data_IF_079926869091
#
_entry.id   IF_079926869091
#
_cell.length_a   1.000
_cell.length_b   1.000
_cell.length_c   1.000
_cell.angle_alpha   90.00
_cell.angle_beta   90.00
_cell.angle_gamma   90.00
#
_symmetry.space_group_name_H-M   'P 1'
#
loop_
_entity.id
_entity.type
_entity.pdbx_description
1 polymer ?
#
# COMPACT_ATOMS: atom_id res chain seq x y z
N UNK A 1 26.49 11.90 4.23
CA UNK A 1 27.86 10.57 4.53
C UNK A 1 27.40 9.40 5.13
N UNK A 2 27.10 8.62 4.36
CA UNK A 2 26.82 7.42 4.94
C UNK A 2 27.90 6.56 5.40
N UNK A 3 28.30 6.25 6.62
CA UNK A 3 28.70 5.77 7.77
C UNK A 3 28.12 4.09 7.30
N UNK A 4 29.92 3.93 6.91
CA UNK A 4 30.01 2.21 6.82
C UNK A 4 30.14 1.79 8.47
N UNK A 5 28.96 0.55 8.57
CA UNK A 5 28.74 -0.49 9.49
C UNK A 5 30.20 -0.78 10.31
N UNK A 6 30.12 -0.36 11.50
CA UNK A 6 31.20 -0.78 12.28
C UNK A 6 31.31 -2.15 12.16
N UNK A 7 32.40 -3.05 11.99
CA UNK A 7 32.59 -4.58 11.67
C UNK A 7 32.65 -5.06 13.21
N UNK A 8 32.70 -4.46 14.08
CA UNK A 8 32.37 -4.33 15.53
C UNK A 8 31.46 -4.16 16.38
N UNK A 9 30.70 -3.72 15.48
CA UNK A 9 28.87 -3.80 16.39
C UNK A 9 28.04 -4.62 16.37
N UNK A 10 27.92 -5.37 17.85
CA UNK A 10 26.46 -6.04 17.43
C UNK A 10 25.60 -5.89 16.97
N UNK A 11 25.36 -4.48 16.88
CA UNK A 11 23.84 -4.29 16.45
C UNK A 11 23.64 -4.92 15.06
N UNK A 12 22.99 -5.63 14.52
CA UNK A 12 22.56 -6.36 13.43
C UNK A 12 21.77 -4.58 12.63
N UNK A 13 22.09 -4.21 11.66
CA UNK A 13 21.38 -3.62 10.57
C UNK A 13 20.21 -4.01 10.15
N UNK A 14 19.15 -2.72 10.53
CA UNK A 14 17.57 -2.72 10.63
C UNK A 14 17.04 -3.45 9.64
N UNK A 15 17.52 -3.16 7.85
CA UNK A 15 17.42 -3.91 7.00
C UNK A 15 17.41 -5.88 6.98
N UNK A 16 18.39 -5.63 7.79
CA UNK A 16 18.69 -7.38 7.82
C UNK A 16 18.20 -8.04 9.13
N UNK A 17 17.70 -7.23 9.84
CA UNK A 17 16.80 -7.87 11.00
C UNK A 17 15.69 -8.03 10.25
N UNK A 18 14.63 -6.98 9.58
CA UNK A 18 13.90 -7.16 8.78
C UNK A 18 13.41 -8.03 7.66
N UNK A 19 14.50 -8.58 7.25
CA UNK A 19 15.01 -9.50 5.70
C UNK A 19 14.82 -10.75 6.91
N UNK A 20 15.23 -10.67 7.72
CA UNK A 20 15.50 -12.13 8.41
C UNK A 20 14.07 -12.31 9.73
N UNK A 21 13.39 -11.69 9.69
CA UNK A 21 11.68 -11.52 10.14
C UNK A 21 10.94 -12.30 9.11
N UNK A 22 11.13 -11.42 7.62
CA UNK A 22 10.87 -11.69 6.61
C UNK A 22 10.83 -13.31 6.42
N UNK A 23 12.11 -13.69 5.99
CA UNK A 23 12.60 -15.24 6.19
C UNK A 23 12.28 -16.07 7.23
N UNK A 24 12.30 -15.85 8.07
CA UNK A 24 11.73 -16.84 8.87
C UNK A 24 10.38 -17.08 9.35
N UNK A 25 9.76 -16.33 8.61
CA UNK A 25 8.06 -16.25 8.64
C UNK A 25 7.25 -15.78 9.92
N UNK A 26 8.55 -14.92 10.20
CA UNK A 26 7.87 -14.62 12.43
C UNK A 26 7.20 -13.61 11.90
N UNK A 27 7.13 -12.75 11.22
CA UNK A 27 5.69 -11.68 11.01
C UNK A 27 4.43 -12.19 11.01
N UNK A 28 4.51 -13.22 10.44
CA UNK A 28 3.10 -14.29 9.94
C UNK A 28 2.62 -14.87 11.33
N UNK A 29 3.87 -15.25 12.19
CA UNK A 29 3.38 -16.38 13.40
C UNK A 29 2.86 -14.81 14.33
N UNK A 30 3.11 -13.37 14.68
CA UNK A 30 2.84 -12.22 14.59
C UNK A 30 1.32 -12.23 14.44
N UNK A 31 1.43 -12.35 13.37
CA UNK A 31 0.24 -11.56 12.60
C UNK A 31 -0.97 -12.75 12.84
N UNK A 32 -0.96 -13.60 13.09
CA UNK A 32 -1.77 -15.10 13.76
C UNK A 32 -2.22 -14.88 14.65
N UNK A 33 -0.56 -14.67 15.70
CA UNK A 33 -1.06 -14.41 17.46
C UNK A 33 -2.13 -13.48 17.59
N UNK A 34 -1.67 -12.08 17.31
CA UNK A 34 -2.43 -11.16 17.29
C UNK A 34 -4.06 -11.01 17.06
N UNK A 35 -4.14 -11.49 15.98
CA UNK A 35 -5.62 -11.99 15.82
C UNK A 35 -6.36 -13.08 16.12
N UNK A 36 -5.57 -14.17 17.11
CA UNK A 36 -6.43 -15.28 17.62
C UNK A 36 -6.28 -14.85 18.84
N UNK A 37 -5.23 -13.57 19.75
CA UNK A 37 -5.79 -13.38 21.01
C UNK A 37 -6.65 -12.11 21.42
N UNK A 38 -6.85 -11.46 19.98
CA UNK A 38 -7.94 -10.45 19.96
C UNK A 38 -9.07 -11.21 19.74
N UNK A 39 -9.79 -12.45 19.05
CA UNK A 39 -10.84 -13.17 19.12
C UNK A 39 -10.94 -13.77 20.93
N UNK A 40 -9.91 -14.32 21.62
CA UNK A 40 -10.10 -14.56 22.83
C UNK A 40 -10.89 -13.85 23.72
N UNK A 41 -10.30 -12.51 23.77
CA UNK A 41 -10.76 -11.39 24.22
C UNK A 41 -12.21 -10.84 24.50
N UNK A 42 -12.39 -10.80 23.27
CA UNK A 42 -13.88 -10.89 22.12
C UNK A 42 -14.69 -11.97 22.62
N UNK A 43 -14.41 -13.27 22.78
CA UNK A 43 -15.25 -14.18 23.29
C UNK A 43 -15.81 -13.99 25.01
N UNK A 44 -14.69 -13.85 25.90
CA UNK A 44 -14.44 -13.57 27.48
C UNK A 44 -15.60 -12.42 27.72
N UNK A 45 -15.78 -11.35 27.01
CA UNK A 45 -17.17 -10.38 26.97
C UNK A 45 -18.49 -11.14 26.45
N UNK A 46 -18.65 -12.35 26.26
CA UNK A 46 -20.08 -12.81 25.84
C UNK A 46 -20.27 -13.74 27.18
N UNK A 47 -19.45 -14.56 27.46
CA UNK A 47 -19.80 -15.55 28.28
C UNK A 47 -19.91 -15.04 30.20
N UNK A 48 -19.91 -14.00 30.72
CA UNK A 48 -20.55 -14.17 31.88
C UNK A 48 -21.69 -13.97 32.43
N UNK A 49 -22.67 -14.72 32.29
CA UNK A 49 -23.58 -15.04 33.35
C UNK A 49 -24.13 -16.36 33.38
N UNK A 50 -24.06 -16.53 34.80
CA UNK A 50 -24.55 -18.25 35.46
C UNK A 50 -25.63 -18.53 35.32
N UNK A 51 -26.46 -19.40 35.64
CA UNK A 51 -27.86 -19.82 35.46
C UNK A 51 -28.70 -19.27 36.49
N UNK A 52 -29.31 -18.68 36.68
CA UNK A 52 -29.80 -18.37 38.13
C UNK A 52 -31.35 -17.71 37.79
N UNK A 53 -31.90 -18.91 38.17
CA UNK A 53 -33.67 -18.81 38.05
C UNK A 53 -34.45 -17.80 37.92
N UNK A 54 -35.28 -17.78 37.38
CA UNK A 54 -36.40 -16.76 36.71
C UNK A 54 -36.52 -15.40 36.86
N UNK A 55 -37.16 -14.57 36.21
CA UNK A 55 -38.23 -13.62 36.50
C UNK A 55 -38.11 -13.06 34.87
N UNK A 56 -39.44 -13.65 33.81
CA UNK A 56 -39.20 -12.49 33.00
C UNK A 56 -39.99 -11.64 33.25
N UNK A 57 -38.73 -10.43 32.56
CA UNK A 57 -39.49 -8.93 32.49
C UNK A 57 -38.86 -8.85 31.20
N UNK A 58 -39.22 -8.33 30.16
CA UNK A 58 -38.82 -8.26 28.75
C UNK A 58 -37.66 -6.80 28.92
N UNK A 59 -36.54 -7.23 29.22
CA UNK A 59 -35.73 -6.06 28.94
C UNK A 59 -35.31 -6.24 27.38
N UNK A 60 -35.80 -5.39 26.30
CA UNK A 60 -35.16 -4.78 25.03
C UNK A 60 -33.58 -5.16 25.23
N UNK A 61 -32.96 -6.28 24.96
CA UNK A 61 -31.44 -6.25 25.11
C UNK A 61 -30.78 -5.39 23.98
N UNK A 62 -29.75 -4.42 24.34
CA UNK A 62 -29.05 -3.49 23.21
C UNK A 62 -28.12 -4.17 22.64
N UNK A 63 -28.72 -5.10 21.67
CA UNK A 63 -28.36 -5.86 20.55
C UNK A 63 -27.30 -5.27 19.73
N UNK A 64 -27.41 -3.80 19.80
CA UNK A 64 -27.26 -2.80 18.65
C UNK A 64 -25.39 -1.90 19.15
N UNK A 65 -25.65 -1.94 20.33
CA UNK A 65 -24.33 -1.35 21.10
C UNK A 65 -23.06 -1.74 20.67
N UNK A 66 -23.12 -3.29 21.11
CA UNK A 66 -21.65 -4.03 20.61
C UNK A 66 -21.02 -4.46 19.09
N UNK A 67 -21.99 -3.89 18.24
CA UNK A 67 -21.97 -3.66 17.10
C UNK A 67 -21.18 -2.61 16.60
N UNK A 68 -21.99 -1.54 17.04
CA UNK A 68 -21.28 -0.40 17.03
C UNK A 68 -19.90 -0.24 17.17
N UNK A 69 -19.97 -0.52 18.56
CA UNK A 69 -18.25 -0.55 19.50
C UNK A 69 -17.50 -1.57 18.58
N UNK A 70 -17.84 -2.46 17.91
CA UNK A 70 -16.51 -3.00 16.97
C UNK A 70 -16.57 -2.26 16.17
N UNK A 71 -17.57 -2.12 14.98
CA UNK A 71 -17.59 -1.24 13.77
C UNK A 71 -16.18 0.36 14.34
N UNK A 72 -16.44 0.73 15.20
CA UNK A 72 -16.35 1.70 15.31
C UNK A 72 -14.77 1.86 15.69
N UNK A 73 -14.18 0.70 16.64
CA UNK A 73 -12.96 0.19 16.98
C UNK A 73 -12.16 -0.27 15.13
N UNK A 74 -12.86 -0.91 14.75
CA UNK A 74 -12.31 -1.23 13.26
C UNK A 74 -12.04 0.11 12.39
N UNK A 75 -12.75 0.83 12.25
CA UNK A 75 -12.86 2.40 11.38
C UNK A 75 -11.62 3.16 12.32
N UNK A 76 -11.31 3.24 13.37
CA UNK A 76 -10.55 3.83 13.97
C UNK A 76 -9.03 3.13 13.94
N UNK A 77 -9.20 1.82 13.75
CA UNK A 77 -7.75 1.14 12.78
C UNK A 77 -7.60 1.64 11.94
N UNK A 78 -8.23 1.87 11.06
CA UNK A 78 -8.09 2.38 9.67
C UNK A 78 -7.45 3.43 9.26
N UNK A 79 -8.47 4.53 10.49
CA UNK A 79 -8.35 5.92 10.22
C UNK A 79 -6.65 6.68 11.03
N UNK A 80 -6.54 5.00 11.86
CA UNK A 80 -4.77 5.20 12.31
C UNK A 80 -3.98 5.46 10.88
N UNK A 81 -4.12 5.13 9.85
CA UNK A 81 -3.68 4.43 9.04
C UNK A 81 -3.25 5.52 8.01
N UNK A 82 -4.54 6.61 8.27
CA UNK A 82 -3.49 8.09 7.28
C UNK A 82 -2.55 8.62 8.01
N UNK A 83 -1.94 8.34 9.39
CA UNK A 83 -1.17 8.79 10.05
C UNK A 83 0.32 8.32 9.85
N UNK A 84 0.33 6.60 9.15
CA UNK A 84 1.12 6.25 8.25
C UNK A 84 2.08 6.72 6.97
N UNK A 85 2.53 6.73 7.12
CA UNK A 85 3.82 6.92 5.61
C UNK A 85 3.98 5.17 5.44
N UNK A 86 2.82 4.39 4.53
CA UNK A 86 2.89 3.55 4.07
C UNK A 86 4.40 3.14 2.70
N UNK A 87 5.05 4.42 2.48
CA UNK A 87 6.01 4.51 1.02
C UNK A 87 7.34 4.18 1.96
N UNK A 88 7.67 4.60 3.07
CA UNK A 88 8.83 4.76 4.28
C UNK A 88 9.76 3.95 3.91
N UNK A 89 9.46 2.21 3.89
CA UNK A 89 10.40 1.13 3.87
C UNK A 89 10.42 0.75 2.39
N UNK A 90 9.31 1.08 0.96
CA UNK A 90 9.60 1.02 -0.27
C UNK A 90 11.28 1.32 -0.92
N UNK A 91 11.40 0.03 -1.56
CA UNK A 91 12.68 0.67 -1.99
C UNK A 91 13.05 0.29 -3.89
N UNK A 92 13.79 1.03 -4.61
CA UNK A 92 13.88 0.64 -6.15
C UNK A 92 13.83 -0.94 -6.47
N UNK A 93 14.23 -2.01 -5.29
CA UNK A 93 14.35 -3.31 -5.69
C UNK A 93 12.87 -3.86 -5.81
N UNK A 94 11.93 -3.44 -4.64
CA UNK A 94 10.80 -3.97 -4.80
C UNK A 94 9.96 -3.59 -6.13
N UNK A 95 10.34 -2.68 -6.75
CA UNK A 95 9.58 -2.74 -8.67
C UNK A 95 10.52 -3.83 -9.22
N UNK A 96 11.74 -3.60 -9.15
CA UNK A 96 12.95 -4.74 -9.60
C UNK A 96 12.44 -5.82 -9.67
N UNK A 97 11.71 -6.68 -9.00
CA UNK A 97 11.26 -7.62 -8.51
C UNK A 97 10.18 -8.84 -9.62
N UNK A 98 9.87 -9.95 -9.23
CA UNK A 98 8.97 -10.64 -9.66
C UNK A 98 7.53 -10.12 -9.76
N UNK A 99 6.54 -9.99 -10.29
CA UNK A 99 5.35 -9.29 -10.08
C UNK A 99 4.54 -10.35 -9.50
N UNK A 100 4.05 -10.17 -8.54
CA UNK A 100 2.96 -11.55 -8.22
C UNK A 100 1.43 -11.60 -9.22
N UNK A 101 1.00 -12.05 -9.64
CA UNK A 101 -0.20 -12.50 -10.98
C UNK A 101 -0.96 -11.94 -9.78
N UNK A 102 -1.89 -10.54 -11.02
CA UNK A 102 -3.08 -9.94 -10.99
C UNK A 102 -4.41 -11.10 -10.10
N UNK A 103 -4.68 -11.91 -10.34
CA UNK A 103 -5.67 -13.01 -10.19
C UNK A 103 -5.81 -13.84 -8.93
N UNK A 104 -4.75 -14.31 -8.69
CA UNK A 104 -4.31 -15.53 -8.18
C UNK A 104 -3.65 -14.78 -6.86
N UNK A 105 -2.69 -14.26 -7.01
CA UNK A 105 -1.91 -14.12 -5.99
C UNK A 105 -2.53 -12.16 -5.42
N UNK A 106 -2.52 -11.38 -6.22
CA UNK A 106 -2.89 -9.83 -6.00
C UNK A 106 -4.72 -10.31 -5.56
N UNK A 107 -5.82 -10.31 -6.13
CA UNK A 107 -6.65 -10.70 -5.44
C UNK A 107 -7.21 -11.95 -4.25
N UNK A 108 -6.45 -12.71 -4.97
CA UNK A 108 -6.28 -14.54 -4.18
C UNK A 108 -8.09 -14.65 -3.52
N UNK A 109 -7.76 -15.84 -2.63
CA UNK A 109 -9.11 -16.21 -2.72
C UNK A 109 -9.56 -15.32 -1.02
N UNK A 110 -11.03 -15.65 -0.31
CA UNK A 110 -11.36 -14.56 0.86
C UNK A 110 -10.39 -15.27 1.84
N UNK A 111 -10.05 -16.08 1.93
CA UNK A 111 -9.38 -16.82 3.32
C UNK A 111 -7.68 -16.09 3.11
N UNK A 112 -7.24 -15.25 2.35
CA UNK A 112 -5.94 -14.37 2.33
C UNK A 112 -6.71 -13.26 3.07
N UNK A 113 -7.89 -12.97 3.26
CA UNK A 113 -8.40 -11.73 4.06
C UNK A 113 -8.32 -12.07 5.58
N UNK A 114 -8.80 -11.09 6.11
CA UNK A 114 -8.81 -10.85 7.57
C UNK A 114 -8.58 -9.52 8.02
N UNK A 115 -9.85 -8.42 8.51
CA UNK A 115 -9.68 -7.40 9.10
C UNK A 115 -8.76 -7.21 10.52
N UNK A 116 -8.11 -6.61 10.34
CA UNK A 116 -6.92 -6.33 11.29
C UNK A 116 -7.40 -5.71 13.06
N UNK A 117 -6.74 -6.74 13.73
CA UNK A 117 -7.02 -6.26 14.88
C UNK A 117 -6.85 -5.36 15.97
N UNK A 118 -5.42 -5.07 15.41
CA UNK A 118 -5.03 -3.67 16.54
C UNK A 118 -4.07 -2.68 14.77
N UNK A 119 -4.10 -1.87 15.32
CA UNK A 119 -3.30 -0.53 14.61
C UNK A 119 -2.25 -1.03 14.45
N UNK A 120 -1.56 -1.67 15.36
CA UNK A 120 0.00 -2.04 14.98
C UNK A 120 0.53 -2.74 13.98
N UNK A 121 -1.27 -4.03 14.28
CA UNK A 121 -1.11 -4.98 13.29
C UNK A 121 -1.25 -4.41 11.40
N UNK A 122 -1.84 -3.73 11.74
CA UNK A 122 -2.55 -3.18 10.21
C UNK A 122 -1.59 -2.52 9.85
N UNK A 123 -0.60 -1.53 10.37
CA UNK A 123 0.26 -0.91 9.99
C UNK A 123 1.75 -1.98 9.44
N UNK A 124 1.79 -2.84 10.30
CA UNK A 124 2.96 -3.95 9.44
C UNK A 124 2.02 -4.27 8.47
N UNK A 125 1.36 -4.84 8.38
CA UNK A 125 0.55 -5.27 6.91
C UNK A 125 0.87 -4.52 6.11
N UNK A 126 0.15 -3.02 6.03
CA UNK A 126 0.50 -2.22 5.32
C UNK A 126 1.74 -1.79 4.57
N UNK A 127 2.76 -1.89 5.11
CA UNK A 127 4.06 -1.84 5.37
C UNK A 127 4.43 -2.97 4.17
N UNK A 128 4.52 -4.25 4.66
CA UNK A 128 4.65 -5.62 4.00
C UNK A 128 4.02 -5.78 2.28
N UNK A 129 2.37 -5.55 2.82
CA UNK A 129 1.78 -5.99 1.32
C UNK A 129 2.23 -4.86 -0.03
N UNK A 130 2.60 -3.22 0.85
CA UNK A 130 3.11 -2.22 0.43
C UNK A 130 3.69 -2.33 -0.65
N UNK A 131 5.63 -3.17 -0.24
CA UNK A 131 7.02 -3.84 -0.47
C UNK A 131 6.31 -5.03 -1.37
N UNK A 132 5.52 -5.76 -0.70
CA UNK A 132 5.24 -7.24 -2.07
C UNK A 132 4.65 -7.10 -3.21
N UNK A 133 3.57 -5.79 -3.15
CA UNK A 133 2.40 -6.07 -4.55
C UNK A 133 2.78 -3.98 -4.63
N UNK A 134 3.68 -3.57 -4.63
CA UNK A 134 4.23 -2.31 -5.24
C UNK A 134 4.70 -2.03 -7.07
N UNK A 135 4.03 -2.98 -7.41
CA UNK A 135 4.19 -2.69 -8.84
C UNK A 135 2.72 -3.05 -9.76
N UNK A 136 1.80 -3.85 -9.31
CA UNK A 136 0.83 -4.24 -8.81
C UNK A 136 -0.25 -2.74 -8.65
N UNK A 137 0.22 -2.15 -7.37
CA UNK A 137 -0.43 -0.62 -7.14
C UNK A 137 0.07 0.40 -7.62
N UNK A 138 1.20 0.14 -8.07
CA UNK A 138 1.57 1.36 -9.43
C UNK A 138 0.52 1.34 -10.80
N UNK A 139 0.71 0.01 -11.08
CA UNK A 139 0.18 -0.30 -12.41
C UNK A 139 -1.47 0.18 -12.64
N UNK A 140 -2.13 -0.35 -10.98
CA UNK A 140 -3.43 0.02 -10.41
C UNK A 140 -3.60 1.66 -10.52
N UNK A 141 -2.75 2.71 -9.85
CA UNK A 141 -2.89 4.08 -10.30
C UNK A 141 -2.52 4.28 -11.67
N UNK A 142 -2.13 3.45 -12.87
CA UNK A 142 -1.84 3.78 -14.37
C UNK A 142 -3.05 4.07 -14.44
N UNK A 143 -3.94 2.57 -14.38
CA UNK A 143 -5.51 2.51 -14.37
C UNK A 143 -6.53 3.30 -14.15
N UNK A 144 -6.37 3.45 -12.87
CA UNK A 144 -7.38 4.49 -12.19
C UNK A 144 -6.70 5.90 -13.06
N UNK A 145 -5.79 6.56 -13.12
CA UNK A 145 -5.80 7.76 -13.78
C UNK A 145 -5.84 7.57 -15.41
N UNK A 146 -5.82 6.72 -15.76
CA UNK A 146 -6.29 6.74 -17.22
C UNK A 146 -8.01 6.98 -17.30
N UNK A 147 -8.56 5.81 -16.25
CA UNK A 147 -10.11 6.38 -16.22
C UNK A 147 -10.41 7.78 -16.06
N UNK A 148 -9.45 8.33 -14.76
CA UNK A 148 -10.22 9.53 -14.52
C UNK A 148 -9.52 10.83 -15.48
N UNK A 149 -8.44 10.35 -16.44
CA UNK A 149 -8.34 11.09 -17.30
C UNK A 149 -9.58 11.08 -18.62
N UNK A 150 -9.62 9.74 -19.29
CA UNK A 150 -11.01 9.42 -20.06
C UNK A 150 -12.33 9.78 -19.88
N UNK A 151 -12.67 10.08 -18.66
CA UNK A 151 -13.93 10.96 -17.90
C UNK A 151 -13.35 12.05 -18.13
N UNK A 152 -12.60 13.03 -17.95
CA UNK A 152 -11.86 14.18 -18.29
C UNK A 152 -11.59 14.76 -19.27
N UNK A 153 -12.33 14.74 -20.38
CA UNK A 153 -11.88 14.97 -21.81
C UNK A 153 -10.53 16.46 -21.54
N UNK A 154 -11.47 17.62 -21.68
CA UNK A 154 -10.62 18.51 -21.22
C UNK A 154 -8.83 18.15 -20.43
N UNK A 155 -9.30 17.52 -19.24
CA UNK A 155 -7.73 16.70 -18.78
C UNK A 155 -6.73 16.33 -19.68
N UNK A 156 -7.14 15.74 -20.62
CA UNK A 156 -7.20 14.35 -21.41
C UNK A 156 -6.41 15.59 -22.82
N UNK A 157 -6.94 16.52 -23.25
CA UNK A 157 -6.64 17.43 -23.95
C UNK A 157 -4.96 18.40 -23.40
N UNK A 158 -5.36 19.03 -22.50
CA UNK A 158 -4.39 19.86 -21.47
C UNK A 158 -3.11 18.64 -21.38
N UNK A 159 -3.24 17.46 -21.33
CA UNK A 159 -1.54 16.76 -20.90
C UNK A 159 -1.79 16.23 -22.23
N UNK A 160 -2.27 16.17 -23.61
CA UNK A 160 -1.58 16.41 -25.08
C UNK A 160 -1.10 17.49 -25.58
N UNK A 161 -2.10 18.88 -24.88
CA UNK A 161 -1.68 20.11 -25.13
C UNK A 161 -0.03 20.27 -24.49
N UNK A 162 0.45 19.84 -23.33
CA UNK A 162 1.43 19.76 -22.83
C UNK A 162 2.60 19.17 -23.64
N UNK A 163 2.72 18.19 -23.77
CA UNK A 163 3.07 16.96 -24.24
C UNK A 163 3.73 17.57 -26.09
N UNK A 164 2.33 18.23 -27.11
CA UNK A 164 2.18 19.06 -28.45
C UNK A 164 3.63 20.49 -28.17
N UNK A 165 3.33 20.87 -27.13
CA UNK A 165 3.65 22.22 -26.60
C UNK A 165 5.73 21.76 -26.21
N UNK A 166 5.94 20.75 -25.35
CA UNK A 166 7.13 20.94 -25.41
C UNK A 166 7.82 19.57 -27.05
N UNK A 167 7.46 19.13 -27.71
CA UNK A 167 7.74 18.74 -28.80
C UNK A 167 8.03 19.73 -29.78
N UNK A 168 7.14 20.47 -29.78
CA UNK A 168 7.27 22.45 -30.18
C UNK A 168 8.64 23.11 -29.88
N UNK A 169 8.87 22.68 -28.32
CA UNK A 169 9.96 23.83 -27.77
C UNK A 169 10.88 23.13 -28.32
N UNK A 170 11.21 21.43 -28.28
CA UNK A 170 12.32 20.67 -28.47
C UNK A 170 12.21 21.03 -30.14
N UNK A 171 11.74 20.81 -31.34
CA UNK A 171 11.88 21.09 -32.24
C UNK A 171 12.68 22.35 -32.45
N UNK A 172 11.93 23.78 -31.85
CA UNK A 172 12.39 24.73 -32.19
C UNK A 172 13.99 25.17 -31.56
N UNK A 173 14.18 24.62 -30.32
CA UNK A 173 15.54 24.81 -29.75
C UNK A 173 16.48 24.26 -30.65
N UNK A 174 15.76 23.26 -31.68
CA UNK A 174 17.44 22.19 -32.42
C UNK A 174 17.48 23.46 -33.72
N UNK A 175 16.17 24.29 -33.89
CA UNK A 175 16.20 24.83 -34.99
C UNK A 175 17.15 26.22 -35.33
N UNK A 176 16.73 26.61 -33.59
CA UNK A 176 17.35 27.99 -33.64
C UNK A 176 18.98 28.03 -32.71
N UNK A 177 19.42 26.82 -32.75
CA UNK A 177 20.79 26.50 -32.05
C UNK A 177 21.25 27.25 -30.67
N UNK A 178 19.86 27.05 -29.83
CA UNK A 178 19.80 27.52 -28.94
C UNK A 178 20.95 27.12 -27.43
N UNK A 179 21.75 25.44 -27.83
CA UNK A 179 22.92 25.05 -27.45
C UNK A 179 24.08 26.37 -27.15
N UNK A 180 24.02 27.08 -27.88
CA UNK A 180 25.10 28.04 -28.03
C UNK A 180 24.83 29.13 -27.20
N UNK A 181 23.69 29.89 -26.97
CA UNK A 181 22.92 30.79 -25.76
C UNK A 181 22.13 30.21 -24.92
N UNK A 182 23.14 30.08 -23.66
CA UNK A 182 22.74 29.32 -22.54
C UNK A 182 21.56 30.03 -21.92
N UNK A 183 21.48 31.61 -21.98
CA UNK A 183 21.01 32.61 -20.87
C UNK A 183 19.33 32.21 -21.75
N UNK A 184 19.36 32.27 -23.02
CA UNK A 184 18.25 32.48 -23.99
C UNK A 184 17.66 31.10 -23.35
N UNK A 185 18.53 29.87 -23.57
CA UNK A 185 17.48 28.83 -23.18
C UNK A 185 17.00 28.39 -22.06
N UNK A 186 17.65 28.74 -21.04
CA UNK A 186 17.01 28.81 -19.70
C UNK A 186 15.56 29.83 -19.98
N UNK A 187 15.77 30.75 -20.34
CA UNK A 187 14.86 31.55 -19.92
C UNK A 187 13.33 30.79 -20.86
N UNK A 188 13.53 30.82 -22.15
CA UNK A 188 12.13 29.97 -23.22
C UNK A 188 11.91 28.83 -21.85
N UNK A 189 12.93 27.99 -21.50
CA UNK A 189 12.64 26.43 -20.87
C UNK A 189 11.56 27.30 -19.76
N UNK A 190 11.94 28.35 -18.82
CA UNK A 190 11.26 29.12 -17.49
C UNK A 190 9.56 29.52 -18.41
N UNK A 191 10.04 29.94 -19.81
CA UNK A 191 8.53 30.38 -20.14
C UNK A 191 7.83 28.99 -20.61
N UNK A 192 8.43 27.92 -21.14
CA UNK A 192 7.35 26.63 -20.86
C UNK A 192 6.89 26.03 -19.96
N UNK A 193 7.75 25.91 -18.84
CA UNK A 193 7.82 25.77 -18.10
C UNK A 193 6.48 26.20 -17.41
N UNK A 194 6.66 27.59 -17.19
CA UNK A 194 5.08 28.49 -17.05
C UNK A 194 3.73 28.01 -17.57
N UNK A 195 3.83 28.48 -18.63
CA UNK A 195 3.06 27.75 -20.41
C UNK A 195 2.28 26.57 -19.92
N UNK A 196 3.04 25.38 -19.38
CA UNK A 196 2.42 23.96 -18.99
C UNK A 196 1.98 24.12 -17.61
N UNK A 197 1.94 25.21 -16.63
CA UNK A 197 1.41 25.17 -15.53
C UNK A 197 0.16 25.58 -15.72
N UNK A 198 0.03 26.56 -16.08
CA UNK A 198 -0.96 27.27 -16.97
C UNK A 198 -2.06 26.54 -17.68
N UNK A 199 -2.00 25.95 -18.44
CA UNK A 199 -2.66 24.63 -19.14
C UNK A 199 -2.82 23.53 -18.24
N UNK A 200 -2.33 23.46 -17.68
CA UNK A 200 -2.68 22.33 -16.66
C UNK A 200 -3.50 22.67 -15.91
N UNK A 201 -3.19 23.70 -15.06
CA UNK A 201 -4.76 24.12 -14.19
C UNK A 201 -5.80 24.77 -14.83
N UNK A 202 -5.90 25.35 -15.78
CA UNK A 202 -6.77 25.55 -16.83
C UNK A 202 -7.69 24.40 -17.67
N UNK A 203 -6.79 23.12 -17.62
CA UNK A 203 -7.65 22.05 -18.50
C UNK A 203 -7.83 21.36 -17.22
N UNK A 204 -8.05 21.48 -15.84
CA UNK A 204 -8.35 21.05 -14.77
C UNK A 204 -7.69 19.38 -14.38
N UNK A 205 -6.49 19.00 -15.00
CA UNK A 205 -6.28 18.07 -14.82
C UNK A 205 -5.59 17.84 -13.12
N UNK A 206 -5.42 18.66 -12.56
CA UNK A 206 -5.42 18.76 -10.92
C UNK A 206 -6.03 17.78 -10.51
N UNK A 207 -7.68 17.85 -10.87
CA UNK A 207 -8.75 17.57 -10.74
C UNK A 207 -8.93 15.57 -10.69
N UNK A 208 -8.33 15.48 -11.92
CA UNK A 208 -8.35 14.42 -12.68
C UNK A 208 -7.19 13.25 -11.69
N UNK A 209 -6.55 13.86 -11.23
CA UNK A 209 -4.75 13.50 -10.83
C UNK A 209 -5.25 13.12 -8.98
N UNK A 210 -6.46 14.45 -8.65
CA UNK A 210 -6.80 14.49 -6.92
C UNK A 210 -7.86 12.70 -7.15
N UNK A 211 -8.32 12.93 -7.98
CA UNK A 211 -9.24 11.62 -7.98
C UNK A 211 -8.66 9.93 -8.48
N UNK A 212 -7.66 10.38 -9.29
CA UNK A 212 -6.98 8.46 -9.37
C UNK A 212 -6.19 8.63 -8.17
N UNK A 213 -5.56 9.47 -7.32
CA UNK A 213 -4.57 9.34 -6.18
C UNK A 213 -5.55 8.75 -5.58
N UNK A 214 -6.45 9.70 -5.16
CA UNK A 214 -7.48 9.64 -3.91
C UNK A 214 -8.43 8.24 -3.90
N UNK A 215 -8.17 7.46 -4.97
CA UNK A 215 -9.20 5.92 -5.05
C UNK A 215 -8.16 5.10 -5.35
N UNK A 216 -7.31 5.27 -6.24
CA UNK A 216 -6.08 4.58 -5.88
C UNK A 216 -5.06 4.30 -4.16
N UNK A 217 -5.26 5.45 -3.49
CA UNK A 217 -4.70 5.73 -2.22
C UNK A 217 -5.98 4.52 -1.48
N UNK A 218 -6.91 4.82 -1.54
CA UNK A 218 -7.91 4.20 -0.65
C UNK A 218 -8.03 2.36 -0.94
N UNK A 219 -7.69 2.19 -2.06
CA UNK A 219 -8.16 0.83 -2.38
C UNK A 219 -7.02 0.26 -1.75
N UNK A 220 -5.37 1.05 -1.90
CA UNK A 220 -3.79 0.55 -1.56
C UNK A 220 -4.10 0.15 -0.58
N UNK A 221 -4.75 1.06 0.16
CA UNK A 221 -4.79 1.21 1.97
C UNK A 221 -5.28 0.01 2.75
N UNK A 222 -6.93 0.20 1.73
CA UNK A 222 -7.98 -1.12 2.31
C UNK A 222 -7.08 -2.65 2.03
N UNK A 223 -6.72 -2.76 0.38
CA UNK A 223 -6.53 -4.13 0.59
C UNK A 223 -4.86 -4.10 1.45
N UNK A 224 -4.08 -3.88 1.44
CA UNK A 224 -2.83 -3.94 2.12
C UNK A 224 -3.00 -4.10 3.74
N UNK A 225 -4.02 -3.25 4.41
CA UNK A 225 -4.56 -3.32 5.49
C UNK A 225 -5.07 -4.86 5.85
N UNK A 226 -6.34 -5.79 5.06
CA UNK A 226 -6.88 -6.79 4.74
C UNK A 226 -5.81 -7.99 4.40
N UNK A 227 -4.63 -7.34 3.85
CA UNK A 227 -4.20 -9.08 3.45
C UNK A 227 -3.56 -9.37 4.31
N UNK A 228 -3.60 -10.41 4.63
CA UNK A 228 -2.71 -11.23 5.68
C UNK A 228 -1.39 -11.29 4.90
N UNK A 229 -0.65 -11.32 6.01
CA UNK A 229 0.73 -11.63 5.59
C UNK A 229 1.22 -13.08 5.17
N UNK A 230 1.18 -13.10 3.60
CA UNK A 230 1.78 -14.49 3.34
C UNK A 230 2.80 -14.87 3.45
N UNK A 231 3.14 -16.64 3.68
CA UNK A 231 4.56 -17.06 4.08
C UNK A 231 5.58 -16.36 2.36
N UNK A 232 6.69 -15.91 2.96
CA UNK A 232 7.84 -15.45 1.65
C UNK A 232 8.37 -16.79 1.10
N UNK A 233 8.66 -17.81 1.61
CA UNK A 233 8.82 -19.12 1.72
C UNK A 233 8.27 -20.38 1.78
N UNK A 234 7.57 -21.20 1.91
CA UNK A 234 7.09 -22.39 1.85
C UNK A 234 7.42 -22.91 0.42
N UNK A 235 8.43 -23.20 0.40
CA UNK A 235 8.44 -24.22 -0.72
C UNK A 235 10.11 -24.87 -0.97
N UNK A 236 10.79 -24.85 -0.31
CA UNK A 236 12.33 -25.24 -0.43
C UNK A 236 13.26 -26.00 1.03
N UNK A 237 12.51 -25.88 2.08
CA UNK A 237 12.58 -26.37 3.47
C UNK A 237 11.96 -27.96 3.62
N UNK A 238 10.42 -27.44 3.30
CA UNK A 238 9.91 -29.06 3.57
C UNK A 238 10.11 -30.17 2.62
N UNK A 239 10.16 -29.75 1.17
CA UNK A 239 10.52 -30.11 -0.07
C UNK A 239 11.58 -30.81 0.48
N UNK A 240 12.62 -30.55 0.88
CA UNK A 240 14.06 -31.09 1.06
C UNK A 240 14.38 -31.93 2.23
N UNK A 241 13.05 -31.62 3.70
CA UNK A 241 13.24 -32.56 4.54
C UNK A 241 12.55 -33.95 4.59
N UNK A 242 11.96 -34.19 3.42
CA UNK A 242 10.74 -35.00 3.28
C UNK A 242 11.76 -36.34 2.11
N UNK A 243 12.91 -35.69 1.62
CA UNK A 243 13.75 -36.46 0.61
C UNK A 243 14.81 -37.11 0.94
N UNK A 244 15.06 -36.90 2.50
CA UNK A 244 15.97 -37.34 3.35
C UNK A 244 16.02 -38.39 4.29
N UNK A 245 14.37 -38.31 4.48
CA UNK A 245 13.57 -39.86 4.97
C UNK A 245 13.47 -40.82 4.22
N UNK A 246 13.66 -40.62 3.03
CA UNK A 246 13.40 -42.11 2.36
C UNK A 246 14.64 -42.26 1.51
N UNK A 247 15.85 -42.51 2.53
CA UNK A 247 17.17 -43.41 2.57
C UNK A 247 17.47 -44.03 3.98
N UNK A 248 16.43 -45.21 4.19
CA UNK A 248 17.36 -46.09 5.21
C UNK A 248 16.25 -47.75 4.10
#
# INVERSE_FOLDING_TARGET
MVFSANPLSLSVPESEFENWLRDSGFLEVVDQRTSDLHRLSSSTTATTLPPSDAVSTTTISPISSGFFLSFFSYVGTLLSLFTLNPFSKLTSNDFSGETPSWTLNLIGSSDSYSFPSSPAQARVRVHENVKRYARNYASLFIIFFACSLYQMPLALVGLLSCIALWDFFMFFGDRCGLEQRPVMKQILIRIAQCATVVILLFANVQMALLCAVGVSYAVLILHASFRKLTPSKQSSIQRNGNQRIIIK
#
